data_IF_482794038660
#
_entry.id   IF_482794038660
#
_cell.length_a   1.000
_cell.length_b   1.000
_cell.length_c   1.000
_cell.angle_alpha   90.00
_cell.angle_beta   90.00
_cell.angle_gamma   90.00
#
_symmetry.space_group_name_H-M   'P 1'
#
loop_
_entity.id
_entity.type
_entity.pdbx_description
1 polymer ?
#
# COMPACT_ATOMS: atom_id res chain seq x y z
N UNK A 1 -1.52 0.20 13.39
CA UNK A 1 -2.59 0.01 14.15
C UNK A 1 -2.70 1.17 14.90
N UNK A 2 -2.00 1.06 15.79
CA UNK A 2 -1.76 1.83 17.05
C UNK A 2 -0.64 2.78 17.12
N UNK A 3 -0.81 4.20 16.10
CA UNK A 3 0.00 5.09 15.74
C UNK A 3 -0.67 5.93 15.98
N UNK A 4 -0.23 7.19 17.14
CA UNK A 4 -1.11 8.49 17.13
C UNK A 4 -0.76 9.43 16.54
N UNK A 5 0.38 9.26 15.40
CA UNK A 5 0.84 10.11 14.24
C UNK A 5 -0.23 10.07 13.29
N UNK A 6 0.57 10.95 12.09
CA UNK A 6 -0.38 11.76 11.19
C UNK A 6 -0.09 10.12 10.32
N UNK A 7 -0.03 9.52 10.02
CA UNK A 7 0.02 8.02 9.29
C UNK A 7 -1.50 7.29 9.60
N UNK A 8 -1.71 7.76 11.37
CA UNK A 8 -3.15 7.16 11.88
C UNK A 8 -3.97 7.88 10.44
N UNK A 9 -3.78 9.08 9.96
CA UNK A 9 -5.08 9.22 8.75
C UNK A 9 -5.25 7.94 8.00
N UNK A 10 -4.50 7.35 7.16
CA UNK A 10 -4.45 5.85 6.69
C UNK A 10 -5.16 4.34 7.56
N UNK A 11 -3.99 4.44 7.99
CA UNK A 11 -4.09 3.10 9.03
C UNK A 11 -5.53 2.83 10.51
N UNK A 12 -5.54 4.01 11.13
CA UNK A 12 -6.37 3.76 12.03
C UNK A 12 -7.30 5.30 12.25
N UNK A 13 -7.60 6.07 11.68
CA UNK A 13 -8.33 7.36 11.65
C UNK A 13 -8.73 7.33 12.90
N UNK A 14 -9.02 6.84 14.07
CA UNK A 14 -9.68 7.19 15.20
C UNK A 14 -8.53 7.25 16.67
N UNK A 15 -7.40 6.91 15.93
CA UNK A 15 -6.09 7.35 16.55
C UNK A 15 -5.57 8.72 16.58
N UNK A 16 -6.34 9.98 15.51
CA UNK A 16 -5.85 11.45 15.76
C UNK A 16 -6.21 11.84 16.53
N UNK A 17 -7.37 11.49 17.47
CA UNK A 17 -7.58 11.67 18.83
C UNK A 17 -6.52 11.65 20.23
N UNK A 18 -5.46 10.66 19.81
CA UNK A 18 -4.84 10.26 21.18
C UNK A 18 -3.40 11.15 21.37
N UNK A 19 -3.61 12.01 20.59
CA UNK A 19 -2.25 13.03 20.67
C UNK A 19 -3.09 14.20 20.28
N UNK A 20 -3.34 15.33 21.54
CA UNK A 20 -3.63 16.51 20.95
C UNK A 20 -3.41 17.46 20.44
N UNK A 21 -1.96 17.53 20.59
CA UNK A 21 -1.04 18.09 19.80
C UNK A 21 -0.83 18.19 18.06
N UNK A 22 -1.02 19.42 17.39
CA UNK A 22 -0.68 18.91 15.54
C UNK A 22 0.48 19.04 15.69
N UNK A 23 0.38 18.52 14.50
CA UNK A 23 1.56 17.66 13.94
C UNK A 23 2.06 18.69 12.43
N UNK A 24 3.26 18.70 11.96
CA UNK A 24 3.73 18.34 10.78
C UNK A 24 4.45 17.48 10.10
N UNK A 25 4.62 16.48 9.45
CA UNK A 25 5.24 15.79 9.01
C UNK A 25 6.17 15.58 7.77
N UNK A 26 7.47 15.22 7.85
CA UNK A 26 8.05 14.81 6.59
C UNK A 26 8.91 13.80 6.45
N UNK A 27 8.27 12.32 5.48
CA UNK A 27 9.58 11.36 5.92
C UNK A 27 9.33 10.80 4.51
N UNK A 28 10.93 9.84 4.20
CA UNK A 28 11.24 9.09 3.46
C UNK A 28 11.08 7.91 3.72
N UNK A 29 10.93 7.34 2.66
CA UNK A 29 11.04 5.98 2.97
C UNK A 29 11.68 4.90 1.52
N UNK A 30 12.91 4.11 1.48
CA UNK A 30 13.52 3.34 0.82
C UNK A 30 13.46 2.19 0.91
N UNK A 31 13.51 1.53 -0.36
CA UNK A 31 13.63 -0.11 -0.18
C UNK A 31 14.09 -0.55 -1.30
N UNK A 32 15.27 -1.41 -1.33
CA UNK A 32 15.78 -2.46 -1.96
C UNK A 32 15.35 -3.88 -1.91
N UNK A 33 14.95 -4.39 -3.11
CA UNK A 33 15.16 -5.32 -3.41
C UNK A 33 16.09 -5.99 -3.88
N UNK A 34 16.19 -7.57 -3.17
CA UNK A 34 17.55 -8.76 -4.08
C UNK A 34 15.67 -9.83 -4.41
N UNK A 35 15.42 -10.37 -5.40
CA UNK A 35 14.63 -10.99 -5.84
C UNK A 35 14.64 -12.31 -7.22
N UNK A 36 15.42 -13.42 -6.85
CA UNK A 36 15.51 -14.62 -7.55
C UNK A 36 14.51 -15.12 -7.94
N UNK A 37 15.25 -15.67 -8.88
CA UNK A 37 14.12 -17.21 -9.85
C UNK A 37 14.96 -17.89 -10.79
N UNK A 38 15.22 -18.99 -9.92
CA UNK A 38 16.21 -20.08 -10.73
C UNK A 38 15.42 -21.04 -11.07
N UNK A 39 16.28 -21.71 -12.00
CA UNK A 39 15.77 -22.46 -13.17
C UNK A 39 16.09 -22.80 -14.19
N UNK A 40 16.23 -24.33 -15.13
CA UNK A 40 17.44 -24.57 -16.05
C UNK A 40 17.81 -23.86 -17.07
N UNK A 41 16.76 -22.79 -17.77
CA UNK A 41 17.65 -22.01 -18.55
C UNK A 41 17.57 -20.46 -17.49
N UNK A 42 17.66 -20.41 -16.56
CA UNK A 42 17.91 -19.19 -15.95
C UNK A 42 18.57 -19.06 -14.66
N UNK A 43 19.35 -18.32 -14.54
CA UNK A 43 20.62 -18.19 -13.51
C UNK A 43 20.66 -17.03 -13.35
N UNK A 44 19.85 -16.59 -11.87
CA UNK A 44 20.44 -15.29 -11.10
C UNK A 44 19.17 -14.52 -11.02
N UNK A 45 19.49 -13.61 -10.55
CA UNK A 45 18.84 -12.44 -10.62
C UNK A 45 17.55 -11.70 -11.57
N UNK A 46 16.08 -11.75 -11.36
CA UNK A 46 15.13 -12.29 -12.06
C UNK A 46 14.76 -10.76 -12.24
N UNK A 47 15.03 -10.07 -11.60
CA UNK A 47 14.28 -8.20 -11.37
C UNK A 47 15.44 -6.92 -11.46
N UNK A 48 15.36 -6.53 -12.38
CA UNK A 48 16.30 -5.22 -12.48
C UNK A 48 16.34 -4.52 -11.06
N UNK A 49 17.66 -4.24 -10.75
CA UNK A 49 17.61 -3.90 -9.30
C UNK A 49 16.75 -2.21 -9.54
N UNK A 50 15.80 -2.22 -9.14
CA UNK A 50 15.17 -0.73 -9.14
C UNK A 50 14.56 -0.83 -7.95
N UNK A 51 15.43 0.29 -6.80
CA UNK A 51 14.99 0.61 -5.46
C UNK A 51 13.70 1.72 -5.28
N UNK A 52 12.97 1.03 -4.55
CA UNK A 52 11.56 2.09 -4.66
C UNK A 52 11.85 3.36 -3.36
N UNK A 53 11.34 4.49 -4.02
CA UNK A 53 11.86 5.55 -3.32
C UNK A 53 10.30 6.17 -3.16
N UNK A 54 9.98 7.00 -1.71
CA UNK A 54 9.01 7.16 -1.50
C UNK A 54 8.84 8.75 -0.68
N UNK A 55 8.73 9.88 -0.92
CA UNK A 55 8.55 10.83 -0.02
C UNK A 55 6.60 10.96 0.55
N UNK A 56 7.18 11.35 1.43
CA UNK A 56 5.52 11.62 2.57
C UNK A 56 5.73 12.84 2.72
N UNK A 57 4.50 13.28 2.74
CA UNK A 57 4.12 15.10 3.68
C UNK A 57 2.97 14.47 4.78
N UNK A 58 2.54 14.98 5.58
CA UNK A 58 0.98 15.10 6.37
C UNK A 58 1.09 16.10 7.50
N UNK A 59 0.59 15.85 7.61
CA UNK A 59 -0.32 17.09 8.36
C UNK A 59 -1.80 16.59 9.70
N UNK A 60 -1.45 16.62 10.98
CA UNK A 60 -2.83 16.53 11.96
C UNK A 60 -2.93 17.32 12.97
N UNK A 61 -3.69 18.09 13.18
CA UNK A 61 -4.18 19.54 13.81
C UNK A 61 -5.50 19.00 14.56
N UNK A 62 -5.95 19.74 15.79
CA UNK A 62 -7.16 19.41 16.67
C UNK A 62 -7.82 21.22 15.94
N UNK A 63 -8.96 20.83 15.74
CA UNK A 63 -9.83 21.78 15.20
C UNK A 63 -10.89 21.81 16.23
N UNK A 64 -11.01 21.32 17.09
CA UNK A 64 -11.97 21.80 18.03
C UNK A 64 -12.34 23.20 18.60
N UNK A 65 -11.36 24.35 18.62
CA UNK A 65 -11.35 25.62 19.02
C UNK A 65 -11.99 25.91 17.85
N UNK A 66 -12.10 25.40 16.29
CA UNK A 66 -13.17 26.28 15.15
C UNK A 66 -14.86 25.76 15.38
N UNK A 67 -14.62 24.23 15.84
CA UNK A 67 -15.86 23.63 16.28
C UNK A 67 -16.90 24.68 17.27
N UNK A 68 -18.52 24.55 17.37
CA UNK A 68 -19.50 24.69 18.35
C UNK A 68 -20.13 23.07 18.77
N UNK A 69 -19.11 22.31 18.26
CA UNK A 69 -19.30 20.44 18.91
C UNK A 69 -19.03 20.92 20.32
N UNK A 70 -19.63 19.69 20.91
CA UNK A 70 -18.98 19.09 22.50
C UNK A 70 -17.95 18.21 22.82
N UNK A 71 -17.57 17.46 21.30
CA UNK A 71 -16.51 16.17 21.02
C UNK A 71 -15.41 16.87 20.50
N UNK A 72 -13.89 17.03 20.98
CA UNK A 72 -13.18 17.08 20.54
C UNK A 72 -12.76 16.93 18.50
N UNK A 73 -12.61 17.66 17.79
CA UNK A 73 -12.66 17.21 16.54
C UNK A 73 -10.80 17.37 16.13
N UNK A 74 -10.59 16.09 15.51
CA UNK A 74 -9.38 16.20 15.14
C UNK A 74 -9.17 15.67 13.21
N UNK A 75 -8.59 16.80 12.86
CA UNK A 75 -8.25 16.35 10.85
C UNK A 75 -6.94 15.93 10.97
N UNK A 76 -6.42 15.17 9.88
CA UNK A 76 -5.40 14.12 9.69
C UNK A 76 -5.72 14.49 7.73
N UNK A 77 -4.13 14.52 7.42
CA UNK A 77 -3.92 14.94 6.04
C UNK A 77 -2.57 13.94 5.86
N UNK A 78 -2.73 13.01 4.96
CA UNK A 78 -1.17 12.76 4.43
C UNK A 78 -1.19 12.77 2.60
N UNK A 79 0.05 12.90 2.23
CA UNK A 79 0.37 12.55 0.82
C UNK A 79 1.13 11.90 0.51
N UNK A 80 1.88 10.68 -0.08
CA UNK A 80 3.01 10.25 -0.91
C UNK A 80 3.31 10.02 -2.36
N UNK A 81 4.18 10.17 -2.60
CA UNK A 81 4.94 10.23 -4.04
C UNK A 81 5.53 9.19 -3.93
N UNK A 82 5.40 7.87 -4.83
CA UNK A 82 6.98 7.46 -5.23
C UNK A 82 7.79 7.46 -6.47
N UNK A 83 8.60 7.68 -6.43
CA UNK A 83 9.89 8.05 -7.58
C UNK A 83 9.50 7.20 -8.67
N UNK A 84 9.55 6.09 -8.29
CA UNK A 84 10.09 4.86 -9.51
C UNK A 84 8.49 3.91 -9.43
N UNK A 85 7.63 4.32 -9.46
CA UNK A 85 6.03 3.91 -9.85
C UNK A 85 6.61 3.06 -10.53
N UNK A 86 6.07 1.04 -10.32
CA UNK A 86 5.68 0.60 -11.57
C UNK A 86 4.23 0.09 -11.53
N UNK A 87 3.93 -0.25 -12.54
CA UNK A 87 2.85 -1.14 -12.56
C UNK A 87 2.69 -2.31 -11.90
N UNK A 88 1.60 -2.52 -10.73
CA UNK A 88 1.04 -3.89 -10.23
C UNK A 88 1.50 -5.20 -11.71
N UNK A 89 1.21 -5.06 -12.94
CA UNK A 89 1.29 -6.00 -13.84
C UNK A 89 1.37 -5.52 -15.21
N UNK A 90 2.66 -5.32 -15.80
CA UNK A 90 3.55 -4.92 -16.49
C UNK A 90 3.01 -5.83 -18.15
N UNK A 91 2.56 -5.57 -19.05
CA UNK A 91 2.22 -6.28 -20.13
C UNK A 91 3.42 -6.86 -20.12
N UNK A 92 3.41 -8.61 -20.27
CA UNK A 92 4.24 -9.68 -20.90
C UNK A 92 4.53 -9.31 -22.15
N UNK A 93 5.82 -8.89 -22.58
CA UNK A 93 6.38 -9.01 -23.99
C UNK A 93 6.57 -10.55 -24.29
N UNK A 94 6.48 -11.07 -25.52
CA UNK A 94 7.36 -12.18 -25.33
C UNK A 94 8.37 -12.40 -25.49
N UNK A 95 9.15 -10.67 -25.31
CA UNK A 95 10.69 -10.60 -25.71
C UNK A 95 11.48 -10.16 -24.21
N UNK A 96 10.46 -10.15 -23.29
CA UNK A 96 10.72 -10.30 -21.66
C UNK A 96 11.41 -11.26 -21.52
N UNK A 97 12.78 -11.42 -21.03
CA UNK A 97 13.58 -12.54 -20.70
C UNK A 97 13.95 -12.27 -19.12
N UNK A 98 13.19 -11.36 -18.63
CA UNK A 98 12.86 -10.83 -17.35
C UNK A 98 12.11 -10.52 -16.18
N UNK A 99 12.04 -11.67 -15.30
CA UNK A 99 10.38 -11.64 -14.74
C UNK A 99 10.37 -10.83 -13.97
N UNK A 100 9.23 -10.74 -13.08
CA UNK A 100 9.45 -10.13 -11.61
C UNK A 100 8.38 -10.25 -10.86
N UNK A 101 8.05 -10.01 -9.75
CA UNK A 101 7.13 -10.25 -8.73
C UNK A 101 6.43 -9.76 -9.06
N UNK A 102 5.31 -9.94 -8.40
CA UNK A 102 3.67 -9.04 -8.10
C UNK A 102 3.73 -7.81 -7.10
N UNK A 103 3.92 -6.69 -7.25
CA UNK A 103 4.10 -5.72 -5.91
C UNK A 103 2.87 -5.35 -5.47
N UNK A 104 2.43 -6.02 -4.61
CA UNK A 104 1.12 -5.66 -3.70
C UNK A 104 1.18 -3.92 -3.34
N UNK A 105 -0.01 -3.35 -3.01
CA UNK A 105 -0.27 -2.10 -2.57
C UNK A 105 0.70 -1.03 -2.36
N UNK A 106 1.24 -0.95 -4.04
CA UNK A 106 2.39 0.19 -4.52
C UNK A 106 0.94 1.08 -4.95
N UNK A 107 1.28 2.33 -4.36
CA UNK A 107 0.50 3.79 -5.19
C UNK A 107 1.63 4.85 -5.18
N UNK A 108 1.74 5.32 -6.66
CA UNK A 108 2.41 5.87 -7.12
C UNK A 108 1.99 7.36 -6.72
N UNK A 109 0.88 7.91 -6.46
CA UNK A 109 0.80 9.12 -6.13
C UNK A 109 -0.90 8.61 -4.78
N UNK A 110 -0.79 8.82 -3.33
CA UNK A 110 -1.69 8.45 -2.54
C UNK A 110 -2.28 10.15 -1.89
N UNK A 111 -3.46 10.06 -1.49
CA UNK A 111 -3.72 11.24 -0.90
C UNK A 111 -4.57 10.48 0.34
N UNK A 112 -4.47 10.97 1.64
CA UNK A 112 -5.97 10.41 2.59
C UNK A 112 -5.38 11.62 3.23
N UNK A 113 -7.48 11.89 3.33
CA UNK A 113 -7.75 13.19 4.05
C UNK A 113 -8.61 12.56 5.12
N UNK A 114 -8.38 12.98 6.79
CA UNK A 114 -9.66 12.23 7.45
C UNK A 114 -9.79 13.52 8.85
N UNK A 115 -10.98 12.70 9.46
CA UNK A 115 -11.23 13.53 10.97
C UNK A 115 -11.56 12.13 12.23
N UNK A 116 -11.40 12.34 13.23
CA UNK A 116 -11.35 11.95 14.63
C UNK A 116 -12.23 12.39 15.23
N UNK A 117 -13.01 11.76 16.40
CA UNK A 117 -13.67 12.59 17.18
C UNK A 117 -13.87 11.40 18.70
N UNK A 118 -13.78 11.79 19.96
CA UNK A 118 -13.66 11.06 20.82
C UNK A 118 -15.75 11.45 21.26
N UNK A 119 -16.19 9.89 20.90
CA UNK A 119 -17.27 9.68 20.86
C UNK A 119 -18.12 9.57 22.76
N UNK A 120 -17.49 9.16 23.13
CA UNK A 120 -17.80 8.53 25.01
C UNK A 120 -16.91 8.04 25.39
N UNK A 121 -16.59 8.57 26.83
CA UNK A 121 -15.04 7.85 27.38
C UNK A 121 -14.41 7.38 26.71
N UNK A 122 -13.50 7.29 26.00
CA UNK A 122 -12.37 6.88 26.24
C UNK A 122 -12.65 5.63 24.74
N UNK A 123 -13.93 6.09 23.92
CA UNK A 123 -14.25 5.14 22.64
C UNK A 123 -14.15 6.75 21.72
N UNK A 124 -13.53 5.85 20.48
CA UNK A 124 -13.13 7.26 19.41
C UNK A 124 -13.60 6.23 18.62
N UNK A 125 -13.98 7.36 16.96
CA UNK A 125 -14.40 7.86 15.99
C UNK A 125 -13.61 7.72 15.11
N UNK A 126 -13.26 7.41 13.68
CA UNK A 126 -12.76 8.06 12.95
C UNK A 126 -13.01 7.33 11.56
N UNK A 127 -13.23 8.54 10.99
CA UNK A 127 -13.34 8.24 8.82
C UNK A 127 -12.84 9.16 8.09
N UNK A 128 -11.56 8.69 7.28
CA UNK A 128 -11.10 8.87 6.58
C UNK A 128 -11.28 8.60 4.96
N UNK A 129 -11.08 9.32 4.17
CA UNK A 129 -11.15 9.17 1.98
C UNK A 129 -9.52 9.27 2.13
N UNK A 130 -9.29 8.41 0.95
CA UNK A 130 -8.37 7.94 0.07
C UNK A 130 -8.56 8.10 -1.21
N UNK A 131 -7.85 8.94 -2.02
CA UNK A 131 -7.90 9.36 -3.00
C UNK A 131 -6.94 9.08 -3.97
N UNK A 132 -6.95 8.21 -5.35
CA UNK A 132 -6.63 8.02 -5.80
C UNK A 132 -6.85 7.96 -7.80
N UNK A 133 -5.84 7.84 -8.57
CA UNK A 133 -6.08 8.51 -9.35
C UNK A 133 -6.46 7.37 -10.41
N UNK A 134 -7.57 7.22 -11.69
CA UNK A 134 -7.69 6.25 -12.73
C UNK A 134 -7.76 7.14 -13.70
N UNK A 135 -6.64 6.73 -14.81
CA UNK A 135 -6.39 7.29 -16.20
C UNK A 135 -7.41 6.71 -17.25
N UNK A 136 -7.67 7.37 -17.96
CA UNK A 136 -7.81 6.58 -19.37
C UNK A 136 -7.37 7.93 -20.87
N UNK A 137 -6.56 7.03 -21.67
CA UNK A 137 -5.81 7.59 -22.71
C UNK A 137 -6.66 7.10 -24.21
N UNK A 138 -6.76 7.94 -25.22
CA UNK A 138 -7.52 7.21 -26.56
C UNK A 138 -6.35 8.33 -27.38
N UNK A 139 -5.74 6.70 -28.17
CA UNK A 139 -5.24 7.18 -29.24
C UNK A 139 -5.25 7.10 -30.45
N UNK A 140 -5.75 8.04 -31.99
CA UNK A 140 -6.15 7.75 -32.70
C UNK A 140 -4.73 7.78 -33.41
N UNK A 141 -4.01 6.99 -34.33
CA UNK A 141 -3.28 6.80 -35.47
C UNK A 141 -3.44 6.71 -36.73
N UNK A 142 -3.43 7.53 -37.66
CA UNK A 142 -3.28 7.17 -39.35
C UNK A 142 -1.43 7.32 -39.50
N UNK A 143 -1.35 6.08 -40.30
CA UNK A 143 -0.09 5.92 -40.54
C UNK A 143 -0.08 5.32 -42.14
N UNK A 144 1.06 4.91 -42.50
CA UNK A 144 1.32 4.89 -43.83
C UNK A 144 2.45 2.91 -43.45
N UNK A 145 2.43 2.17 -44.48
CA UNK A 145 3.06 0.62 -44.54
C UNK A 145 4.78 1.36 -44.14
N UNK A 146 4.80 2.66 -44.61
CA UNK A 146 6.43 3.45 -44.47
C UNK A 146 6.90 3.49 -42.94
N UNK A 147 5.66 3.69 -42.21
CA UNK A 147 5.85 4.16 -40.55
C UNK A 147 5.55 5.56 -40.18
N UNK A 148 5.31 5.97 -41.65
CA UNK A 148 5.39 7.52 -41.74
C UNK A 148 3.71 8.32 -40.86
N UNK A 149 3.49 8.67 -39.59
CA UNK A 149 2.43 8.83 -39.30
C UNK A 149 1.81 10.30 -40.19
N UNK A 150 0.82 10.62 -40.41
CA UNK A 150 -0.07 11.53 -41.16
C UNK A 150 -0.58 12.48 -39.75
N UNK A 151 -1.18 11.45 -38.92
CA UNK A 151 -2.37 12.08 -37.62
C UNK A 151 -1.86 11.44 -36.68
N UNK A 152 -1.39 12.24 -35.68
CA UNK A 152 -1.82 11.46 -34.03
C UNK A 152 -2.55 12.25 -33.31
N UNK A 153 -3.49 11.54 -32.65
CA UNK A 153 -4.20 12.36 -31.15
C UNK A 153 -4.26 11.37 -30.14
N UNK A 154 -3.54 12.72 -28.93
CA UNK A 154 -3.86 11.11 -27.51
C UNK A 154 -4.62 12.17 -26.78
N UNK A 155 -5.84 11.61 -25.99
CA UNK A 155 -6.56 12.62 -25.38
C UNK A 155 -6.55 11.43 -24.00
N UNK A 156 -6.19 12.05 -23.06
CA UNK A 156 -5.97 11.58 -21.41
C UNK A 156 -6.68 12.09 -20.60
N UNK A 157 -7.50 11.36 -20.08
CA UNK A 157 -8.08 11.66 -18.97
C UNK A 157 -8.38 11.24 -17.63
N UNK A 158 -8.20 11.70 -16.42
CA UNK A 158 -7.92 11.35 -15.42
C UNK A 158 -8.92 11.39 -14.12
N UNK A 159 -9.73 10.83 -13.83
CA UNK A 159 -10.43 10.87 -12.70
C UNK A 159 -9.86 10.44 -11.55
N UNK A 160 -10.43 11.45 -10.10
CA UNK A 160 -10.15 10.66 -9.02
C UNK A 160 -11.25 9.61 -8.38
N UNK A 161 -10.33 8.59 -7.96
CA UNK A 161 -11.15 7.48 -7.29
C UNK A 161 -10.66 7.57 -5.65
N UNK A 162 -12.66 7.41 -4.96
CA UNK A 162 -12.68 7.73 -3.69
C UNK A 162 -12.57 7.09 -2.61
N UNK A 163 -11.85 6.22 -1.99
CA UNK A 163 -12.57 5.24 -1.20
C UNK A 163 -12.62 5.43 0.46
N UNK A 164 -13.22 4.94 1.62
CA UNK A 164 -13.50 5.16 2.65
C UNK A 164 -12.39 4.18 3.85
N UNK A 165 -11.88 4.71 4.71
CA UNK A 165 -11.71 4.13 5.94
C UNK A 165 -12.28 4.45 6.97
N UNK A 166 -12.54 3.35 8.11
CA UNK A 166 -13.32 3.81 8.65
C UNK A 166 -12.77 2.90 10.35
N UNK A 167 -12.82 3.72 11.22
CA UNK A 167 -11.96 3.25 12.04
C UNK A 167 -12.85 3.29 13.79
N UNK A 168 -12.61 2.31 14.66
CA UNK A 168 -12.67 2.76 16.09
C UNK A 168 -11.83 2.40 17.30
N UNK A 169 -11.30 2.75 17.71
CA UNK A 169 -11.02 2.17 19.32
C UNK A 169 -11.72 2.65 20.28
N UNK A 170 -10.93 1.67 21.68
CA UNK A 170 -11.60 1.57 22.84
C UNK A 170 -10.60 1.46 24.27
N UNK A 171 -10.64 2.50 24.58
CA UNK A 171 -9.68 2.21 25.87
C UNK A 171 -10.08 1.88 26.88
N UNK A 172 -10.33 0.44 27.29
CA UNK A 172 -10.89 -0.40 28.07
C UNK A 172 -10.77 0.54 29.95
N UNK A 173 -10.14 0.86 30.37
CA UNK A 173 -9.48 1.45 31.09
C UNK A 173 -10.36 2.56 31.78
N UNK A 174 -10.31 4.03 30.41
CA UNK A 174 -11.71 5.25 30.47
C UNK A 174 -12.63 4.78 30.37
N UNK A 175 -13.08 3.36 29.29
CA UNK A 175 -14.40 3.54 29.92
C UNK A 175 -14.78 2.57 30.69
N UNK A 176 -14.63 2.05 30.89
CA UNK A 176 -14.96 0.82 32.24
C UNK A 176 -14.48 1.02 33.68
N UNK A 177 -13.48 1.48 34.08
CA UNK A 177 -12.62 1.63 35.40
C UNK A 177 -13.37 2.84 35.91
N UNK A 178 -13.58 3.02 37.14
CA UNK A 178 -14.04 4.20 38.10
C UNK A 178 -13.24 4.30 38.92
N UNK A 179 -12.14 3.54 39.13
CA UNK A 179 -11.20 3.10 40.62
C UNK A 179 -9.66 3.11 39.73
N UNK A 180 -9.06 3.57 40.70
CA UNK A 180 -7.31 2.91 40.30
C UNK A 180 -6.96 1.88 40.66
N UNK A 181 -5.99 0.96 40.11
CA UNK A 181 -6.24 -0.37 39.84
C UNK A 181 -7.11 -1.48 39.30
N UNK A 182 -7.89 -0.62 38.44
CA UNK A 182 -8.66 -1.93 37.82
C UNK A 182 -7.92 -2.71 36.44
N UNK A 183 -8.10 -3.70 36.37
CA UNK A 183 -7.19 -4.57 35.48
C UNK A 183 -7.45 -4.42 33.78
N UNK A 184 -8.35 -3.55 33.73
CA UNK A 184 -8.52 -2.99 32.47
C UNK A 184 -7.65 -1.71 31.92
N UNK A 185 -7.19 -1.54 32.62
CA UNK A 185 -6.46 -0.17 32.76
C UNK A 185 -5.08 -0.04 31.91
N UNK A 186 -4.66 0.21 30.93
CA UNK A 186 -3.99 -0.33 29.93
C UNK A 186 -3.89 -0.67 28.94
N UNK A 187 -5.10 -1.63 28.37
CA UNK A 187 -5.93 -2.12 27.87
C UNK A 187 -6.63 -1.38 26.61
N UNK A 188 -5.81 -1.67 25.44
CA UNK A 188 -6.97 -0.97 24.19
C UNK A 188 -6.89 -1.67 22.79
N UNK A 189 -8.38 -1.77 22.55
CA UNK A 189 -8.80 -2.15 21.42
C UNK A 189 -8.76 -1.00 20.10
N UNK A 190 -8.99 -2.12 19.13
CA UNK A 190 -9.61 -1.34 18.01
C UNK A 190 -9.37 -1.84 16.91
N UNK A 191 -10.43 -1.68 15.88
CA UNK A 191 -10.92 -2.16 14.78
C UNK A 191 -10.93 -0.78 13.26
N UNK A 192 -10.23 -1.11 12.36
CA UNK A 192 -9.91 -0.63 11.48
C UNK A 192 -10.81 -1.71 9.76
N UNK A 193 -11.88 -0.67 9.32
CA UNK A 193 -12.09 -1.41 7.67
C UNK A 193 -11.28 -0.33 6.62
N UNK A 194 -10.54 -0.74 5.73
CA UNK A 194 -10.32 -0.28 4.39
C UNK A 194 -10.96 -0.37 3.54
N UNK A 195 -11.75 0.16 2.57
CA UNK A 195 -12.33 -0.04 1.35
C UNK A 195 -11.76 -0.65 0.17
N UNK A 196 -11.75 -1.41 -0.52
CA UNK A 196 -10.88 -1.75 -1.96
C UNK A 196 -10.69 -0.70 -2.48
N UNK A 197 -9.36 -0.23 -3.39
CA UNK A 197 -9.11 0.91 -4.24
C UNK A 197 -8.22 -0.33 -5.23
N UNK A 198 -8.18 0.53 -6.35
CA UNK A 198 -7.83 0.37 -7.20
C UNK A 198 -7.33 1.45 -8.07
N UNK A 199 -6.29 1.40 -9.02
CA UNK A 199 -5.55 2.50 -10.04
C UNK A 199 -5.37 2.03 -11.10
N UNK A 200 -5.86 2.05 -12.58
CA UNK A 200 -5.76 1.45 -13.58
C UNK A 200 -5.73 2.88 -14.73
N UNK A 201 -4.87 2.36 -15.51
CA UNK A 201 -4.48 2.86 -17.28
C UNK A 201 -5.33 2.21 -17.81
N UNK A 202 -6.19 3.07 -18.76
CA UNK A 202 -6.70 2.45 -19.92
C UNK A 202 -6.23 3.10 -21.21
N UNK A 203 -6.14 2.42 -22.20
CA UNK A 203 -5.21 3.34 -23.59
C UNK A 203 -6.57 2.63 -25.04
N UNK A 204 -7.14 3.18 -24.93
CA UNK A 204 -8.14 2.44 -26.27
C UNK A 204 -7.12 3.72 -27.50
N UNK A 205 -6.65 2.40 -28.50
CA UNK A 205 -6.03 3.04 -29.86
C UNK A 205 -6.33 2.26 -30.65
N UNK A 206 -6.97 3.64 -31.63
CA UNK A 206 -7.15 3.52 -33.17
C UNK A 206 -6.17 3.47 -34.53
N UNK A 207 -5.69 2.46 -34.89
CA UNK A 207 -4.75 2.42 -36.14
C UNK A 207 -5.25 2.54 -37.30
N UNK A 208 -5.43 3.29 -38.28
CA UNK A 208 -5.43 3.42 -39.58
C UNK A 208 -4.61 3.31 -39.94
N UNK A 209 -4.29 2.36 -41.15
CA UNK A 209 -2.97 1.98 -42.31
C UNK A 209 -4.05 2.29 -43.11
N UNK A 210 -3.17 3.04 -44.30
CA UNK A 210 -3.86 4.13 -45.69
C UNK A 210 -3.41 2.33 -46.64
N UNK A 211 -5.12 1.73 -47.34
CA UNK A 211 -4.35 0.25 -48.02
C UNK A 211 -5.04 -0.61 -47.38
N UNK A 212 -4.57 -0.49 -46.12
CA UNK A 212 -4.09 -2.11 -45.34
C UNK A 212 -5.22 -2.39 -44.19
N UNK A 213 -5.23 -1.35 -43.62
CA UNK A 213 -6.27 -1.01 -43.01
C UNK A 213 -7.11 -0.04 -42.70
N UNK A 214 -8.42 0.10 -43.47
CA UNK A 214 -9.33 1.27 -43.64
C UNK A 214 -9.94 1.84 -42.98
N UNK A 215 -10.16 2.57 -42.65
CA UNK A 215 -11.38 3.45 -41.86
C UNK A 215 -12.67 2.39 -41.39
N UNK A 216 -13.02 1.77 -40.41
CA UNK A 216 -12.71 2.73 -39.19
C UNK A 216 -11.30 2.46 -38.57
N UNK A 217 -10.40 1.07 -39.43
CA UNK A 217 -9.04 0.98 -38.41
C UNK A 217 -9.04 0.19 -37.81
N UNK A 218 -7.94 -0.53 -36.85
CA UNK A 218 -7.78 -1.24 -35.66
C UNK A 218 -8.14 -0.99 -34.53
N UNK A 219 -8.94 -1.30 -33.84
CA UNK A 219 -8.94 -1.11 -32.54
C UNK A 219 -8.40 -1.98 -31.66
N UNK A 220 -7.21 -1.30 -30.81
CA UNK A 220 -6.38 -1.82 -30.00
C UNK A 220 -6.38 -1.36 -28.49
N UNK A 221 -7.51 -1.98 -27.43
CA UNK A 221 -7.63 -1.69 -26.17
C UNK A 221 -6.44 -2.06 -25.80
N UNK A 222 -5.80 -1.51 -24.19
CA UNK A 222 -4.96 -1.92 -23.67
C UNK A 222 -5.12 -1.45 -21.94
N UNK A 223 -5.04 -1.95 -21.09
CA UNK A 223 -5.32 -1.74 -19.43
C UNK A 223 -4.59 -2.04 -18.61
N UNK A 224 -3.95 -1.32 -17.76
CA UNK A 224 -2.88 -1.84 -17.06
C UNK A 224 -3.40 -1.50 -15.48
N UNK A 225 -3.40 -2.13 -14.67
CA UNK A 225 -3.56 -1.90 -12.98
C UNK A 225 -2.78 -1.56 -12.70
N UNK A 226 -2.42 -0.13 -12.02
CA UNK A 226 -1.13 0.47 -11.76
C UNK A 226 -1.09 0.06 -10.50
N UNK A 227 -2.11 0.04 -9.51
CA UNK A 227 -2.04 -0.31 -8.20
C UNK A 227 -2.93 -0.99 -7.66
N UNK A 228 -3.17 -2.05 -6.61
CA UNK A 228 -4.27 -2.40 -6.38
C UNK A 228 -4.69 -2.88 -4.69
N UNK A 229 -5.50 -2.49 -3.72
CA UNK A 229 -5.43 -2.40 -2.36
C UNK A 229 -6.61 -3.33 -2.57
N UNK A 230 -6.68 -4.90 -1.76
CA UNK A 230 -7.97 -5.17 -1.27
C UNK A 230 -8.78 -4.21 -0.65
N UNK A 231 -10.44 -4.87 -0.51
CA UNK A 231 -10.73 -4.83 0.69
C UNK A 231 -9.86 -5.63 2.46
N UNK A 232 -10.15 -4.27 3.41
CA UNK A 232 -9.58 -4.67 4.44
C UNK A 232 -9.65 -5.07 5.84
N UNK A 233 -9.80 -5.81 6.51
CA UNK A 233 -10.31 -5.72 8.20
C UNK A 233 -9.05 -5.55 9.05
N UNK A 234 -9.11 -5.08 10.04
CA UNK A 234 -8.00 -5.02 10.90
C UNK A 234 -8.25 -5.21 12.21
N UNK A 235 -8.23 -6.22 12.95
CA UNK A 235 -8.50 -5.96 14.56
C UNK A 235 -7.15 -6.23 15.51
N UNK A 236 -7.19 -5.14 16.30
CA UNK A 236 -5.89 -5.34 16.71
C UNK A 236 -6.31 -5.17 18.50
N UNK A 237 -5.53 -5.27 19.13
CA UNK A 237 -5.63 -4.92 21.04
C UNK A 237 -3.54 -4.63 21.70
N UNK A 238 -3.29 -3.59 22.49
CA UNK A 238 -2.48 -3.39 22.84
C UNK A 238 -2.49 -3.35 24.38
N UNK A 239 -1.41 -3.45 25.16
CA UNK A 239 -1.23 -3.02 26.65
C UNK A 239 -0.18 -2.15 26.75
N UNK A 240 -0.41 -1.35 27.62
CA UNK A 240 0.31 0.08 27.86
C UNK A 240 1.07 0.30 29.45
N UNK A 241 2.44 -0.27 29.58
CA UNK A 241 2.79 -0.50 30.51
C UNK A 241 3.35 1.14 31.38
N UNK A 242 4.32 0.74 32.62
CA UNK A 242 4.67 2.23 32.73
C UNK A 242 6.24 2.31 32.11
N UNK A 243 6.62 3.13 30.77
CA UNK A 243 7.61 3.16 29.84
C UNK A 243 8.01 2.08 28.30
N UNK A 244 6.34 1.07 28.61
CA UNK A 244 6.54 0.08 27.42
C UNK A 244 5.34 -0.11 26.78
N UNK A 245 4.96 -0.58 25.81
CA UNK A 245 3.67 -1.07 25.27
C UNK A 245 3.90 -1.96 24.38
N UNK A 246 3.18 -3.12 24.25
CA UNK A 246 2.96 -4.49 23.47
C UNK A 246 1.69 -4.57 22.73
N UNK A 247 2.01 -5.04 21.54
CA UNK A 247 0.36 -5.30 21.08
C UNK A 247 0.56 -5.89 19.65
N UNK A 248 -0.88 -6.74 19.54
CA UNK A 248 -1.01 -7.34 18.11
C UNK A 248 -1.97 -7.05 17.43
N UNK A 249 -1.86 -7.29 16.21
CA UNK A 249 -3.28 -7.56 15.49
C UNK A 249 -3.30 -8.59 13.89
N UNK A 250 -4.23 -8.39 13.28
CA UNK A 250 -4.47 -9.28 12.63
C UNK A 250 -5.28 -8.35 11.50
N UNK A 251 -4.73 -8.59 10.63
CA UNK A 251 -5.53 -8.04 9.12
C UNK A 251 -5.88 -8.85 8.01
N UNK A 252 -7.17 -9.26 7.63
CA UNK A 252 -8.09 -9.70 6.84
C UNK A 252 -7.78 -8.77 5.71
N UNK A 253 -7.53 -9.33 4.36
CA UNK A 253 -7.18 -8.75 3.35
C UNK A 253 -8.13 -9.91 2.15
N UNK A 254 -9.42 -8.95 1.40
CA UNK A 254 -9.65 -9.57 0.47
C UNK A 254 -9.25 -9.55 -0.70
N UNK A 255 -8.16 -10.25 -1.25
CA UNK A 255 -7.09 -10.32 -2.73
C UNK A 255 -8.45 -11.13 -3.63
N UNK A 256 -9.18 -12.04 -3.40
CA UNK A 256 -9.59 -12.46 -4.14
C UNK A 256 -10.76 -11.32 -5.33
N UNK A 257 -11.37 -10.64 -4.67
CA UNK A 257 -11.76 -9.46 -5.82
C UNK A 257 -10.70 -8.90 -6.68
N UNK A 258 -9.34 -9.18 -6.53
CA UNK A 258 -8.40 -9.00 -7.80
C UNK A 258 -9.03 -9.61 -9.02
N UNK A 259 -9.29 -11.09 -8.94
CA UNK A 259 -10.00 -11.51 -9.61
C UNK A 259 -11.07 -10.71 -10.53
N UNK A 260 -11.88 -10.21 -10.37
CA UNK A 260 -12.96 -9.35 -10.68
C UNK A 260 -12.47 -8.08 -11.43
N UNK A 261 -11.68 -7.93 -10.80
CA UNK A 261 -10.87 -6.73 -11.80
C UNK A 261 -9.80 -7.41 -13.06
N UNK A 262 -9.62 -8.26 -13.41
CA UNK A 262 -8.68 -8.88 -14.45
C UNK A 262 -10.15 -9.41 -15.10
N UNK A 263 -11.20 -10.42 -14.81
CA UNK A 263 -12.13 -10.38 -15.88
C UNK A 263 -13.07 -9.17 -16.18
N UNK A 264 -13.03 -8.18 -15.52
CA UNK A 264 -13.65 -7.25 -15.99
C UNK A 264 -13.19 -6.38 -17.30
N UNK A 265 -11.89 -6.62 -17.39
CA UNK A 265 -10.79 -6.21 -18.43
C UNK A 265 -10.80 -6.77 -19.43
N UNK A 266 -11.11 -8.31 -19.72
CA UNK A 266 -11.06 -9.20 -20.35
C UNK A 266 -12.34 -8.98 -21.35
N UNK A 267 -13.30 -8.73 -20.45
CA UNK A 267 -14.80 -8.98 -21.32
C UNK A 267 -14.93 -7.83 -22.23
N UNK A 268 -14.20 -6.91 -23.03
CA UNK A 268 -14.13 -5.78 -24.16
C UNK A 268 -13.93 -6.67 -25.44
N UNK A 269 -12.67 -7.91 -25.05
CA UNK A 269 -12.75 -8.94 -26.25
C UNK A 269 -12.77 -10.13 -26.26
N UNK A 270 -14.35 -10.14 -26.94
CA UNK A 270 -14.60 -11.69 -26.30
C UNK A 270 -13.85 -12.79 -26.81
N UNK A 271 -12.59 -13.34 -27.83
CA UNK A 271 -12.21 -14.87 -28.16
C UNK A 271 -10.60 -14.75 -27.46
N UNK A 272 -10.08 -13.71 -26.42
CA UNK A 272 -9.13 -13.76 -25.66
C UNK A 272 -8.87 -13.77 -24.54
N UNK A 273 -9.24 -14.82 -23.15
CA UNK A 273 -8.68 -14.21 -21.83
C UNK A 273 -6.96 -13.81 -22.31
N UNK A 274 -6.83 -12.57 -21.81
CA UNK A 274 -5.43 -12.64 -21.23
C UNK A 274 -4.72 -13.52 -19.93
N UNK A 275 -3.77 -13.93 -19.91
CA UNK A 275 -2.90 -14.64 -19.40
C UNK A 275 -2.82 -14.77 -17.89
N UNK A 276 -3.28 -13.06 -17.41
CA UNK A 276 -3.86 -12.23 -16.19
C UNK A 276 -4.90 -12.93 -15.70
N UNK A 277 -6.00 -12.96 -16.58
CA UNK A 277 -7.56 -13.40 -16.05
C UNK A 277 -7.52 -15.02 -15.95
N UNK A 278 -6.19 -15.53 -15.77
CA UNK A 278 -6.26 -17.14 -15.36
C UNK A 278 -5.95 -17.38 -13.88
N UNK A 279 -5.24 -15.81 -13.66
CA UNK A 279 -4.92 -16.22 -11.95
C UNK A 279 -5.46 -16.13 -10.95
N UNK A 280 -5.24 -17.20 -10.03
CA UNK A 280 -6.30 -17.02 -9.05
C UNK A 280 -5.78 -16.96 -8.16
N UNK A 281 -6.70 -15.92 -6.91
CA UNK A 281 -5.74 -14.96 -5.44
C UNK A 281 -6.65 -15.77 -4.28
N UNK A 282 -6.29 -15.98 -3.44
CA UNK A 282 -6.66 -16.21 -2.09
C UNK A 282 -6.61 -14.84 -0.95
N UNK A 283 -7.65 -14.88 -0.35
CA UNK A 283 -8.18 -13.92 0.65
C UNK A 283 -6.67 -14.48 1.89
N UNK A 284 -5.99 -13.39 2.97
CA UNK A 284 -5.19 -13.56 3.13
C UNK A 284 -5.17 -13.27 4.63
N UNK A 285 -4.96 -13.78 5.73
CA UNK A 285 -4.59 -13.01 7.40
C UNK A 285 -3.32 -12.56 7.75
N UNK A 286 -3.10 -11.40 7.93
CA UNK A 286 -1.40 -11.25 8.46
C UNK A 286 -1.54 -10.84 9.60
N UNK A 287 -0.99 -11.55 10.89
CA UNK A 287 -0.98 -11.52 12.24
C UNK A 287 0.28 -10.29 12.19
N UNK A 288 0.39 -9.66 13.32
CA UNK A 288 1.16 -8.71 13.56
C UNK A 288 1.85 -8.56 14.82
N UNK A 289 3.05 -8.66 15.97
CA UNK A 289 3.05 -8.33 16.55
C UNK A 289 4.34 -7.29 16.88
N UNK A 290 3.81 -6.46 18.06
CA UNK A 290 5.33 -5.33 17.93
C UNK A 290 5.02 -4.75 19.09
N UNK A 291 6.27 -3.91 19.70
CA UNK A 291 6.38 -2.85 20.99
C UNK A 291 7.28 -1.99 20.90
N UNK A 292 6.97 -0.94 21.92
CA UNK A 292 7.92 0.06 22.08
C UNK A 292 8.30 -0.09 23.51
N UNK A 293 9.66 0.21 23.79
CA UNK A 293 10.06 0.33 25.08
C UNK A 293 10.57 1.89 25.07
N UNK A 294 10.23 3.05 25.91
CA UNK A 294 10.97 4.43 26.09
C UNK A 294 11.73 4.08 27.28
N UNK A 295 13.15 4.15 26.67
CA UNK A 295 15.03 4.56 27.41
C UNK A 295 14.96 5.79 28.46
N UNK A 296 13.95 6.53 28.06
CA UNK A 296 13.67 8.28 28.93
C UNK A 296 12.54 8.87 27.76
N UNK A 297 12.41 9.94 28.42
CA UNK A 297 11.33 11.08 27.95
C UNK A 297 12.17 11.60 26.68
N UNK A 298 12.69 11.14 26.16
CA UNK A 298 13.45 11.97 24.55
C UNK A 298 13.55 10.21 23.93
N UNK A 299 14.20 9.55 24.49
CA UNK A 299 13.78 8.02 23.52
C UNK A 299 13.27 7.25 23.54
N UNK A 300 12.81 6.67 22.43
CA UNK A 300 12.00 4.99 22.58
C UNK A 300 12.40 4.17 21.11
N UNK A 301 12.38 2.59 21.69
CA UNK A 301 12.92 1.80 20.55
C UNK A 301 11.66 0.53 20.34
N UNK A 302 11.67 0.16 19.38
CA UNK A 302 10.50 -0.22 18.69
C UNK A 302 11.29 -1.36 17.83
N UNK A 303 9.97 -2.58 18.40
CA UNK A 303 10.19 -3.87 17.05
C UNK A 303 8.98 -4.41 17.22
N UNK A 304 9.14 -5.22 15.89
CA UNK A 304 7.57 -5.85 15.38
C UNK A 304 8.03 -6.71 14.39
N UNK A 305 7.13 -7.98 14.10
CA UNK A 305 7.17 -8.98 13.42
C UNK A 305 5.92 -9.24 12.58
N UNK A 306 5.79 -9.43 11.30
CA UNK A 306 4.79 -9.87 10.79
C UNK A 306 4.96 -11.41 9.73
N UNK A 307 3.87 -12.01 9.85
CA UNK A 307 3.88 -12.78 8.77
C UNK A 307 2.58 -12.52 7.70
N UNK A 308 2.84 -12.73 6.49
CA UNK A 308 2.25 -12.14 5.34
C UNK A 308 1.79 -13.60 4.07
N UNK A 309 0.87 -14.33 4.28
CA UNK A 309 1.38 -15.28 3.16
C UNK A 309 0.73 -14.55 1.84
N UNK A 310 1.57 -15.39 0.97
CA UNK A 310 0.97 -15.10 -0.19
C UNK A 310 -0.58 -15.07 -0.96
N UNK A 311 -1.08 -14.07 -1.55
CA UNK A 311 -2.43 -14.38 -2.00
C UNK A 311 -2.55 -14.85 -3.43
N UNK A 312 -1.06 -14.99 -4.21
CA UNK A 312 -1.45 -15.79 -5.33
C UNK A 312 -1.88 -17.58 -5.25
N UNK A 313 -2.57 -18.11 -5.58
CA UNK A 313 -2.74 -19.32 -5.94
C UNK A 313 -2.39 -19.87 -6.90
N UNK A 314 -1.96 -19.33 -7.99
CA UNK A 314 -1.92 -20.39 -9.26
C UNK A 314 -0.39 -20.29 -9.34
N UNK A 315 0.36 -21.42 -9.51
CA UNK A 315 1.71 -21.61 -9.40
C UNK A 315 1.94 -22.05 -10.62
N UNK A 316 1.39 -22.36 -11.97
CA UNK A 316 1.32 -22.67 -13.15
C UNK A 316 1.01 -21.45 -14.29
N UNK A 317 1.95 -20.22 -14.51
CA UNK A 317 1.95 -19.36 -14.42
C UNK A 317 2.56 -18.86 -15.95
N UNK A 318 1.50 -18.12 -17.31
CA UNK A 318 1.71 -18.49 -18.25
C UNK A 318 3.03 -17.15 -18.77
N UNK A 319 3.29 -16.88 -17.70
CA UNK A 319 4.70 -15.52 -18.12
C UNK A 319 5.45 -15.85 -16.99
N UNK A 320 6.42 -15.62 -16.49
CA UNK A 320 7.34 -15.31 -15.77
C UNK A 320 6.78 -14.20 -14.87
N UNK A 321 6.53 -12.63 -15.04
CA UNK A 321 5.86 -11.84 -14.65
C UNK A 321 5.20 -11.96 -13.46
N UNK A 322 4.55 -13.38 -13.45
CA UNK A 322 3.66 -13.82 -11.70
C UNK A 322 4.00 -14.46 -10.88
N UNK A 323 5.16 -13.98 -10.30
CA UNK A 323 5.65 -14.35 -9.33
C UNK A 323 5.50 -13.88 -7.81
N UNK A 324 4.81 -14.29 -6.77
CA UNK A 324 4.79 -14.07 -5.48
C UNK A 324 5.12 -15.16 -4.22
N UNK A 325 5.41 -15.31 -3.11
CA UNK A 325 5.91 -15.98 -2.25
C UNK A 325 5.40 -15.29 -0.40
N UNK A 326 5.40 -15.74 0.37
CA UNK A 326 5.21 -15.65 1.67
C UNK A 326 6.35 -15.10 2.55
N UNK A 327 5.87 -13.92 3.26
CA UNK A 327 7.04 -13.04 3.38
C UNK A 327 7.05 -13.26 5.15
N UNK A 328 8.27 -13.17 5.98
CA UNK A 328 8.26 -13.21 7.12
C UNK A 328 9.48 -11.21 7.17
N UNK A 329 9.18 -10.49 7.87
CA UNK A 329 8.76 -9.27 8.43
C UNK A 329 9.07 -8.83 9.42
N UNK A 330 10.38 -8.40 9.81
CA UNK A 330 11.23 -8.28 11.09
C UNK A 330 11.75 -6.80 10.94
N UNK A 331 10.97 -5.83 11.75
CA UNK A 331 11.23 -4.30 11.99
C UNK A 331 11.58 -3.60 12.88
N UNK A 332 12.59 -2.78 13.12
CA UNK A 332 13.17 -1.78 14.48
C UNK A 332 13.06 -1.01 13.78
N UNK A 333 12.63 0.05 15.17
CA UNK A 333 13.20 1.64 14.73
C UNK A 333 13.60 2.53 16.17
N UNK A 334 14.01 3.52 16.02
CA UNK A 334 14.32 4.28 17.15
C UNK A 334 13.73 5.91 17.21
N UNK A 335 13.00 6.26 18.17
CA UNK A 335 12.19 7.59 17.83
C UNK A 335 13.26 8.46 18.80
N UNK A 336 13.61 9.64 18.27
CA UNK A 336 14.27 10.83 19.35
C UNK A 336 13.09 12.02 19.23
N UNK A 337 12.99 13.15 20.52
CA UNK A 337 12.51 13.88 20.46
C UNK A 337 13.06 15.20 21.08
N UNK A 338 13.13 15.78 20.77
CA UNK A 338 13.99 17.47 20.96
C UNK A 338 13.33 18.57 21.28
N UNK A 339 13.24 18.28 22.91
CA UNK A 339 11.77 19.53 23.26
C UNK A 339 12.18 20.91 23.49
N UNK A 340 13.75 20.94 23.13
CA UNK A 340 14.32 22.49 22.92
C UNK A 340 15.56 22.27 21.90
N UNK A 341 14.82 22.91 20.73
CA UNK A 341 15.87 23.42 19.76
C UNK A 341 15.92 25.15 19.86
N UNK A 342 17.40 25.37 18.75
CA UNK A 342 17.97 26.52 19.12
C UNK A 342 16.53 27.40 17.84
N UNK A 343 16.25 26.69 17.21
CA UNK A 343 15.41 27.12 16.02
C UNK A 343 13.88 27.00 15.88
N UNK A 344 13.61 26.32 16.50
CA UNK A 344 11.85 26.11 16.47
C UNK A 344 11.72 26.25 18.07
N UNK A 345 10.39 26.25 18.00
CA UNK A 345 9.94 27.11 19.12
C UNK A 345 9.20 25.83 19.90
N UNK A 346 8.79 24.60 18.63
CA UNK A 346 7.99 23.55 19.36
C UNK A 346 8.93 22.27 19.19
N UNK A 347 8.67 21.24 20.06
CA UNK A 347 9.03 19.87 20.10
C UNK A 347 9.67 19.19 18.35
N UNK A 348 10.69 19.02 18.51
CA UNK A 348 11.03 18.50 16.72
C UNK A 348 10.95 16.26 17.15
N UNK A 349 10.12 15.85 16.67
CA UNK A 349 10.80 14.36 16.68
C UNK A 349 11.31 13.62 15.52
N UNK A 350 11.78 13.03 15.59
CA UNK A 350 12.77 12.07 14.28
C UNK A 350 12.69 11.19 14.45
N UNK A 351 11.85 9.98 13.66
CA UNK A 351 12.32 8.27 13.86
C UNK A 351 12.69 7.87 12.64
N UNK A 352 13.42 6.83 12.92
CA UNK A 352 14.12 6.36 11.99
C UNK A 352 13.65 4.82 12.07
N UNK A 353 13.68 3.66 10.83
CA UNK A 353 13.60 2.49 10.83
C UNK A 353 13.81 1.64 9.87
N UNK A 354 14.09 0.11 10.21
CA UNK A 354 14.89 -0.74 9.11
C UNK A 354 13.36 -1.90 9.59
N UNK A 355 13.19 -2.25 8.27
CA UNK A 355 12.69 -3.32 8.00
C UNK A 355 13.32 -4.57 7.41
N UNK A 356 13.62 -5.54 7.24
CA UNK A 356 13.59 -6.66 6.73
C UNK A 356 12.62 -7.47 6.59
N UNK A 357 12.31 -8.01 5.37
CA UNK A 357 11.32 -9.15 4.80
C UNK A 357 12.31 -9.90 4.01
N UNK A 358 11.93 -11.16 4.38
CA UNK A 358 12.49 -12.31 4.02
C UNK A 358 11.46 -13.05 3.02
N UNK A 359 11.32 -13.01 1.74
CA UNK A 359 10.59 -13.85 0.90
C UNK A 359 10.81 -15.52 1.02
N UNK A 360 9.83 -16.13 0.90
CA UNK A 360 10.10 -17.98 1.21
C UNK A 360 10.30 -18.15 0.34
N UNK A 361 11.09 -19.32 0.04
CA UNK A 361 11.18 -20.49 -1.49
C UNK A 361 9.67 -20.92 -2.17
N UNK A 362 9.63 -20.28 -2.65
CA UNK A 362 8.41 -20.99 -3.80
C UNK A 362 8.43 -21.63 -4.91
N UNK A 363 7.90 -22.97 -5.26
CA UNK A 363 8.17 -23.56 -6.61
C UNK A 363 7.20 -22.42 -7.44
N UNK A 364 7.24 -22.98 -9.38
CA UNK A 364 6.09 -22.25 -10.11
C UNK A 364 6.65 -22.98 -11.60
N UNK A 365 5.41 -23.39 -11.70
CA UNK A 365 5.83 -23.69 -13.43
C UNK A 365 5.68 -22.65 -14.53
N UNK A 366 6.49 -22.35 -15.13
CA UNK A 366 6.22 -21.35 -16.51
C UNK A 366 5.85 -21.52 -17.61
N UNK A 367 4.81 -21.61 -18.24
CA UNK A 367 4.70 -22.10 -19.92
C UNK A 367 4.74 -20.94 -20.47
N UNK A 368 5.69 -20.92 -21.81
CA UNK A 368 6.18 -20.46 -22.75
C UNK A 368 4.87 -20.13 -23.82
N UNK A 369 5.00 -19.40 -24.67
CA UNK A 369 3.66 -18.97 -26.02
C UNK A 369 3.79 -20.39 -26.65
N UNK A 370 4.82 -21.36 -26.74
CA UNK A 370 4.55 -22.59 -27.35
C UNK A 370 4.61 -24.29 -26.71
N UNK A 371 4.35 -23.55 -25.13
CA UNK A 371 3.85 -24.36 -24.30
C UNK A 371 4.87 -25.37 -23.79
N UNK A 372 5.57 -24.71 -23.57
CA UNK A 372 7.04 -25.63 -22.67
C UNK A 372 6.76 -25.14 -21.75
N UNK A 373 7.47 -25.94 -20.84
CA UNK A 373 7.46 -25.90 -19.23
C UNK A 373 8.99 -25.76 -18.81
N UNK A 374 8.73 -24.60 -17.83
CA UNK A 374 9.99 -24.35 -17.04
C UNK A 374 9.68 -24.37 -15.59
N UNK A 375 9.96 -25.36 -14.45
CA UNK A 375 10.36 -25.41 -13.02
C UNK A 375 11.09 -24.36 -12.92
N UNK A 376 10.36 -23.24 -12.06
CA UNK A 376 11.93 -22.04 -11.16
C UNK A 376 11.20 -22.16 -10.01
N UNK A 377 11.67 -21.77 -9.12
CA UNK A 377 12.21 -21.54 -7.96
C UNK A 377 12.59 -19.88 -7.41
N UNK A 378 11.23 -19.26 -6.83
CA UNK A 378 11.49 -17.82 -6.48
C UNK A 378 11.27 -17.73 -4.92
N UNK A 379 12.73 -16.59 -4.40
CA UNK A 379 13.06 -16.39 -3.71
C UNK A 379 13.32 -15.20 -3.31
N UNK A 380 13.51 -13.79 -2.13
CA UNK A 380 14.11 -13.26 -2.35
C UNK A 380 14.28 -12.54 -0.73
N UNK A 381 14.72 -11.41 -0.76
CA UNK A 381 14.97 -10.27 0.44
C UNK A 381 14.16 -9.00 0.18
N UNK A 382 13.86 -8.58 1.17
CA UNK A 382 13.75 -6.73 0.80
C UNK A 382 14.52 -6.04 1.69
N UNK A 383 14.91 -5.13 1.51
CA UNK A 383 15.47 -3.85 2.83
C UNK A 383 14.87 -2.59 2.83
N UNK A 384 13.98 -2.22 3.85
CA UNK A 384 13.50 -0.99 4.20
C UNK A 384 14.09 -0.01 4.95
N UNK A 385 14.52 1.40 4.41
CA UNK A 385 14.61 2.46 5.47
C UNK A 385 13.82 3.18 5.37
N UNK A 386 13.48 3.67 6.20
CA UNK A 386 12.32 4.96 6.72
C UNK A 386 13.17 5.81 7.70
N UNK A 387 12.60 7.18 7.35
CA UNK A 387 13.00 8.28 8.07
C UNK A 387 12.27 9.41 7.96
N UNK A 388 11.81 9.49 9.23
CA UNK A 388 10.60 11.13 9.09
C UNK A 388 11.23 11.79 9.95
N UNK A 389 10.96 13.46 9.98
CA UNK A 389 10.82 14.51 10.89
C UNK A 389 9.74 15.01 11.50
N UNK A 390 9.02 15.15 12.39
CA UNK A 390 7.92 15.64 12.95
C UNK A 390 8.37 16.53 13.93
N UNK A 391 7.60 18.28 13.27
CA UNK A 391 7.11 19.40 14.28
C UNK A 391 5.99 18.63 15.15
N UNK A 392 5.91 18.75 16.07
CA UNK A 392 4.95 19.07 17.04
C UNK A 392 4.25 20.31 18.03
N UNK A 393 3.21 20.98 17.44
CA UNK A 393 2.81 22.08 17.83
C UNK A 393 1.18 22.12 18.38
#
# INVERSE_FOLDING_TARGET
MFNDQVSATYYNPAYLTKDPRGELTLGLLHAEQELRADGPLRDGDVLADSPSQHVLIGMKTNLTSLTRFKHPIYFGFIAGVEKYGKELLAFGSNTSESGQFMEYGKEPLFLNIGGATNIWRGIDAGISARVTLEATAELDTISNLAGETRRERLSVNAEPSVKSILSTSIDWGKTFCSESGCWLSGWETALAYRAKSSASTSVDANVIVDQTIPDPGLALAVTTIDSFQPETWVIGTQYQGDGWRIGGSVEQQNWSELEDEFASDTIKDQNRLSPAARMQFDDTLIPRLGGEFMLNDNFSLRAGVAYEESPLKTTRNPEINYLDTDKISVGLGLSATFNRTRLLAYPVRVDLGYQYQKLQERDFTIVDYNGNEEDVTADGDIHVFSGSVTLKF
#
